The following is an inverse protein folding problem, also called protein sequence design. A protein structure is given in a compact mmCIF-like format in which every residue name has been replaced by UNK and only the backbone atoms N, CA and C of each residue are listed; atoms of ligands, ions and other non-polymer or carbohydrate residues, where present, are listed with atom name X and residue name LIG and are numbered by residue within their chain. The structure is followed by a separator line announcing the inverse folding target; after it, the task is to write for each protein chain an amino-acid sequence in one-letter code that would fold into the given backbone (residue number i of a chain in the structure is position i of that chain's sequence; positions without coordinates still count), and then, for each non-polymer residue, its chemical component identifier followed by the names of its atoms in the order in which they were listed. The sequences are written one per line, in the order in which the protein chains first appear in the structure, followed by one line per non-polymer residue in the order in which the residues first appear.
data_IF_439229285712
#
_entry.id   IF_439229285712
#
_cell.length_a   1.000
_cell.length_b   1.000
_cell.length_c   1.000
_cell.angle_alpha   90.00
_cell.angle_beta   90.00
_cell.angle_gamma   90.00
#
_symmetry.space_group_name_H-M   'P 1'
#
loop_
_entity.id
_entity.type
_entity.pdbx_description
1 polymer ?
#
# COMPACT_ATOMS: atom_id res chain seq x y z
N UNK A 1 -38.32 25.68 -14.03
CA UNK A 1 -37.75 24.38 -13.92
C UNK A 1 -36.09 24.54 -14.17
N UNK A 2 -35.55 24.71 -13.48
CA UNK A 2 -33.43 24.36 -13.50
C UNK A 2 -33.19 23.87 -12.99
N UNK A 3 -33.38 22.68 -13.26
CA UNK A 3 -32.53 21.74 -12.27
C UNK A 3 -31.03 21.95 -12.68
N UNK A 4 -30.23 22.21 -11.06
CA UNK A 4 -28.63 22.22 -11.83
C UNK A 4 -28.43 20.62 -11.14
N UNK A 5 -27.73 19.79 -11.47
CA UNK A 5 -26.56 18.72 -11.16
C UNK A 5 -25.52 18.86 -10.67
N UNK A 6 -25.68 19.15 -9.74
CA UNK A 6 -24.27 18.56 -8.84
C UNK A 6 -23.50 17.80 -9.06
N UNK A 7 -22.42 17.83 -9.57
CA UNK A 7 -20.89 17.56 -10.02
C UNK A 7 -20.86 16.54 -8.23
N UNK A 8 -20.42 15.31 -8.34
CA UNK A 8 -19.71 15.28 -7.04
C UNK A 8 -18.27 15.48 -6.92
N UNK A 9 -18.15 16.42 -6.07
CA UNK A 9 -16.59 17.09 -6.08
C UNK A 9 -15.63 15.96 -5.24
N UNK A 10 -15.01 15.46 -5.99
CA UNK A 10 -14.16 14.13 -5.69
C UNK A 10 -12.93 15.26 -4.88
N UNK A 11 -13.38 15.53 -3.87
CA UNK A 11 -12.27 16.57 -3.10
C UNK A 11 -10.84 15.66 -3.06
N UNK A 12 -9.68 15.96 -2.70
CA UNK A 12 -8.38 15.92 -2.70
C UNK A 12 -8.78 15.55 -1.34
N UNK A 13 -8.56 14.58 0.09
CA UNK A 13 -8.46 14.67 1.26
C UNK A 13 -7.98 15.83 2.21
N UNK A 14 -8.91 16.67 2.93
CA UNK A 14 -8.24 17.26 3.54
C UNK A 14 -7.27 16.80 4.22
N UNK A 15 -6.23 18.33 4.26
CA UNK A 15 -5.02 18.29 5.55
C UNK A 15 -4.92 17.47 7.32
N UNK A 16 -6.53 17.79 7.53
CA UNK A 16 -6.95 16.80 8.45
C UNK A 16 -6.83 15.67 8.47
N UNK A 17 -7.60 15.14 7.42
CA UNK A 17 -7.74 13.68 6.83
C UNK A 17 -7.06 13.20 6.98
N UNK A 18 -5.32 13.47 6.13
CA UNK A 18 -4.20 13.08 6.65
C UNK A 18 -3.53 12.84 7.40
N UNK A 19 -3.31 13.50 8.26
CA UNK A 19 -2.99 13.43 9.92
C UNK A 19 -3.56 12.19 10.71
N UNK A 20 -5.34 12.14 10.55
CA UNK A 20 -5.81 11.16 10.86
C UNK A 20 -5.32 9.83 9.99
N UNK A 21 -5.31 9.92 9.02
CA UNK A 21 -4.66 8.14 8.51
C UNK A 21 -3.38 7.93 8.92
N UNK A 22 -2.77 9.04 8.64
CA UNK A 22 -1.05 8.63 9.73
C UNK A 22 -1.21 8.32 10.93
N UNK A 23 -1.88 9.14 11.61
CA UNK A 23 -2.14 8.78 13.08
C UNK A 23 -2.32 7.30 13.42
N UNK A 24 -3.52 7.28 13.04
CA UNK A 24 -4.19 5.64 12.74
C UNK A 24 -3.42 4.88 12.43
N UNK A 25 -3.03 4.62 10.97
CA UNK A 25 -2.02 3.68 10.54
C UNK A 25 -0.45 3.42 11.50
N UNK A 26 -0.33 4.64 12.13
CA UNK A 26 1.00 4.44 13.03
C UNK A 26 0.46 3.78 13.98
N UNK A 27 -0.72 4.27 14.97
CA UNK A 27 -0.84 3.00 15.93
C UNK A 27 -1.46 1.78 15.39
N UNK A 28 -2.14 2.11 14.30
CA UNK A 28 -1.99 0.01 14.34
C UNK A 28 -0.47 -0.47 13.80
N UNK A 29 -0.09 -0.24 13.39
CA UNK A 29 2.00 -0.81 13.60
C UNK A 29 2.15 -0.85 14.66
N UNK A 30 2.06 0.13 15.71
CA UNK A 30 2.75 0.21 17.12
C UNK A 30 1.75 -1.43 17.67
N UNK A 31 0.43 -1.13 17.39
CA UNK A 31 -0.33 -2.12 17.88
C UNK A 31 0.26 -3.68 17.49
N UNK A 32 0.75 -4.21 16.34
CA UNK A 32 0.75 -5.02 15.79
C UNK A 32 2.07 -5.47 16.03
N UNK A 33 2.85 -4.34 16.60
CA UNK A 33 3.92 -4.92 16.96
C UNK A 33 4.29 -5.14 18.87
N UNK A 34 3.56 -4.27 19.70
CA UNK A 34 3.33 -4.65 20.82
C UNK A 34 2.53 -5.83 20.73
N UNK A 35 1.79 -5.83 20.06
CA UNK A 35 0.80 -7.36 20.40
C UNK A 35 1.26 -8.70 19.52
N UNK A 36 2.35 -8.95 19.62
CA UNK A 36 2.41 -10.68 18.55
C UNK A 36 1.86 -11.38 18.42
N UNK A 37 0.88 -11.63 19.91
CA UNK A 37 -0.31 -12.59 19.79
C UNK A 37 -1.23 -12.67 19.03
N UNK A 38 -1.50 -11.22 19.20
CA UNK A 38 -2.90 -10.81 18.40
C UNK A 38 -2.40 -10.06 16.74
N UNK A 39 -1.13 -10.34 16.40
CA UNK A 39 -0.54 -9.96 15.24
C UNK A 39 -1.45 -10.24 13.90
N UNK A 40 -1.50 -11.53 14.31
CA UNK A 40 -2.29 -12.43 12.86
C UNK A 40 -3.79 -12.39 12.72
N UNK A 41 -4.50 -11.87 13.99
CA UNK A 41 -6.25 -11.74 13.93
C UNK A 41 -6.01 -10.21 13.45
N UNK A 42 -5.95 -8.94 14.02
CA UNK A 42 -5.54 -8.14 13.33
C UNK A 42 -5.06 -7.74 11.79
N UNK A 43 -4.28 -8.50 11.24
CA UNK A 43 -3.77 -8.91 10.04
C UNK A 43 -5.03 -9.13 9.35
N UNK A 44 -5.32 -10.55 9.84
CA UNK A 44 -6.80 -10.82 9.37
C UNK A 44 -8.14 -10.19 9.20
N UNK A 45 -8.19 -9.94 10.51
CA UNK A 45 -9.42 -8.61 10.43
C UNK A 45 -9.22 -7.29 9.39
N UNK A 46 -7.89 -6.76 9.14
CA UNK A 46 -7.93 -5.78 7.88
C UNK A 46 -7.71 -6.47 7.07
N UNK A 47 -7.22 -7.94 6.34
CA UNK A 47 -7.41 -7.93 5.01
C UNK A 47 -8.40 -8.74 4.35
N UNK A 48 -9.44 -9.19 5.58
CA UNK A 48 -10.66 -9.40 4.54
C UNK A 48 -11.70 -8.74 5.07
N UNK A 49 -11.65 -7.35 5.66
CA UNK A 49 -12.62 -6.70 5.70
C UNK A 49 -12.65 -5.85 4.86
N UNK A 50 -13.98 -6.15 4.10
CA UNK A 50 -14.23 -5.40 2.44
C UNK A 50 -14.02 -3.89 2.30
N UNK A 51 -12.80 -3.75 1.38
CA UNK A 51 -12.25 -1.92 1.20
C UNK A 51 -11.14 -1.59 2.25
N UNK A 52 -11.13 -2.17 2.81
CA UNK A 52 -9.89 -1.57 3.81
C UNK A 52 -8.84 -1.67 3.00
N UNK A 53 -8.16 -2.45 2.12
CA UNK A 53 -7.26 -2.65 1.18
C UNK A 53 -7.40 -1.56 0.00
N UNK A 54 -8.58 -1.44 -0.57
CA UNK A 54 -8.74 -0.56 -1.45
C UNK A 54 -8.46 1.18 -1.15
N UNK A 55 -9.27 1.06 0.32
CA UNK A 55 -9.38 2.91 0.90
C UNK A 55 -7.64 2.93 1.40
N UNK A 56 -6.86 2.27 1.83
CA UNK A 56 -5.59 2.04 2.17
C UNK A 56 -4.83 2.90 0.65
N UNK A 57 -5.19 1.87 -0.30
CA UNK A 57 -4.69 2.11 -1.48
C UNK A 57 -5.04 3.72 -2.16
N UNK A 58 -5.72 4.06 -1.95
CA UNK A 58 -6.81 5.08 -2.05
C UNK A 58 -6.03 6.11 -1.54
N UNK A 59 -5.81 6.22 -0.08
CA UNK A 59 -5.17 7.12 0.89
C UNK A 59 -3.54 7.35 0.03
N UNK A 60 -2.59 6.28 -0.22
CA UNK A 60 -1.55 6.30 -0.75
C UNK A 60 -1.68 6.84 -2.10
N UNK A 61 -2.34 6.63 -2.86
CA UNK A 61 -2.75 7.26 -4.20
C UNK A 61 -2.39 8.83 -4.21
N UNK A 62 -3.69 9.15 -3.29
CA UNK A 62 -4.09 10.90 -2.80
C UNK A 62 -3.10 11.49 -2.20
N UNK A 63 -1.98 10.83 -1.30
CA UNK A 63 -1.03 11.41 -1.25
C UNK A 63 0.38 11.82 -1.66
N UNK A 64 0.15 11.07 -3.46
CA UNK A 64 1.26 11.30 -4.56
C UNK A 64 0.83 12.77 -4.33
N UNK A 65 2.29 13.36 -4.28
CA UNK A 65 2.52 14.89 -5.35
C UNK A 65 2.11 14.54 -6.64
N UNK A 66 1.63 15.45 -7.32
CA UNK A 66 0.94 15.14 -8.49
C UNK A 66 2.51 15.76 -9.50
N UNK A 67 3.35 14.98 -9.65
CA UNK A 67 4.52 15.49 -10.20
C UNK A 67 5.71 16.46 -10.49
N UNK A 68 7.04 15.76 -10.65
CA UNK A 68 8.22 16.52 -10.95
C UNK A 68 8.96 17.66 -9.50
N UNK A 69 9.32 16.99 -8.73
CA UNK A 69 10.67 17.76 -8.38
C UNK A 69 11.98 16.31 -7.96
N UNK A 70 12.79 17.33 -8.75
CA UNK A 70 14.24 16.02 -8.55
C UNK A 70 14.90 15.76 -6.83
N UNK A 71 14.21 15.56 -6.25
CA UNK A 71 14.32 15.33 -5.11
C UNK A 71 13.99 13.76 -4.58
N UNK A 72 14.64 12.61 -4.22
CA UNK A 72 14.89 11.64 -3.76
C UNK A 72 13.91 10.99 -2.36
N UNK A 73 13.31 12.15 -2.16
CA UNK A 73 12.33 12.17 -1.12
C UNK A 73 11.11 11.39 -1.15
N UNK A 74 11.05 10.04 -0.21
CA UNK A 74 9.43 9.46 -0.35
C UNK A 74 8.69 10.60 -0.54
N UNK A 75 7.95 9.59 -1.66
CA UNK A 75 6.51 10.88 -2.09
C UNK A 75 5.35 11.09 -0.81
N UNK A 76 5.10 11.89 -0.80
CA UNK A 76 4.69 12.73 0.86
C UNK A 76 3.57 11.61 1.48
N UNK A 77 3.58 10.63 0.94
CA UNK A 77 2.81 9.00 1.88
C UNK A 77 3.46 8.89 3.12
N UNK A 78 2.85 8.76 4.67
CA UNK A 78 3.38 8.49 5.45
C UNK A 78 3.71 7.37 5.49
N UNK A 79 5.35 6.91 5.97
CA UNK A 79 5.21 5.95 5.95
C UNK A 79 4.82 4.48 6.31
N UNK A 80 4.23 5.00 7.42
CA UNK A 80 2.96 4.14 8.64
C UNK A 80 1.65 3.70 7.57
N UNK A 81 1.17 4.51 7.07
CA UNK A 81 0.25 4.33 5.68
C UNK A 81 0.91 3.16 4.79
N UNK A 82 1.89 3.50 4.35
CA UNK A 82 2.73 2.31 3.18
C UNK A 82 2.89 1.06 3.73
N UNK A 83 3.74 0.99 4.74
CA UNK A 83 3.85 -0.03 5.58
C UNK A 83 2.58 -0.90 5.78
N UNK A 84 1.70 -0.29 6.82
CA UNK A 84 0.79 -0.80 6.74
C UNK A 84 -0.34 -1.74 5.64
N UNK A 85 0.08 -0.69 4.92
CA UNK A 85 -0.31 -1.37 3.39
C UNK A 85 -0.40 -3.04 3.14
N UNK A 86 1.60 -2.57 3.12
CA UNK A 86 2.42 -3.47 2.38
C UNK A 86 2.26 -4.50 3.63
N UNK A 87 2.07 -4.75 4.95
CA UNK A 87 1.86 -5.64 5.56
C UNK A 87 0.42 -6.69 5.56
N UNK A 88 -0.33 -5.44 5.49
CA UNK A 88 -1.96 -6.17 5.59
C UNK A 88 -2.18 -7.03 3.97
N UNK A 89 -1.56 -6.13 2.87
CA UNK A 89 -1.51 -7.18 1.52
C UNK A 89 -0.76 -8.10 1.22
N UNK A 90 0.41 -8.23 1.77
CA UNK A 90 1.31 -9.57 1.52
C UNK A 90 0.77 -10.55 2.67
N UNK A 91 -0.38 -10.81 3.58
CA UNK A 91 -0.67 -11.32 4.41
C UNK A 91 -1.71 -11.80 3.29
N UNK A 92 -2.64 -10.72 2.88
CA UNK A 92 -3.75 -10.94 2.18
C UNK A 92 -3.27 -11.85 0.64
N UNK A 93 -2.16 -11.87 0.03
CA UNK A 93 -1.60 -12.58 -1.12
C UNK A 93 -1.20 -13.93 -0.48
N UNK A 94 -0.54 -14.26 0.59
CA UNK A 94 -0.44 -15.66 1.36
C UNK A 94 -1.45 -16.23 1.68
N UNK A 95 -2.66 -15.77 1.93
CA UNK A 95 -4.19 -16.06 1.98
C UNK A 95 -5.01 -16.50 0.91
N UNK A 96 -4.63 -16.32 -0.04
CA UNK A 96 -5.63 -15.77 -1.57
C UNK A 96 -5.09 -17.24 -2.01
N UNK A 97 -6.30 -17.99 -2.54
CA UNK A 97 -5.73 -19.08 -3.71
C UNK A 97 -5.63 -18.03 -5.02
N UNK A 98 -5.22 -18.92 -5.92
CA UNK A 98 -4.80 -18.59 -7.41
C UNK A 98 -6.17 -17.86 -8.90
N UNK A 99 -7.03 -18.70 -7.91
CA UNK A 99 -8.81 -18.65 -8.57
C UNK A 99 -8.91 -16.99 -8.34
N UNK A 100 -8.81 -16.82 -6.84
CA UNK A 100 -8.86 -15.33 -6.86
C UNK A 100 -8.12 -14.38 -6.79
N UNK A 101 -7.00 -14.46 -6.91
CA UNK A 101 -6.32 -13.65 -7.48
C UNK A 101 -5.83 -13.19 -8.99
N UNK A 102 -6.17 -14.38 -9.91
CA UNK A 102 -5.75 -14.61 -11.46
C UNK A 102 -7.21 -14.52 -12.47
N UNK A 103 -8.33 -15.03 -11.49
CA UNK A 103 -9.72 -15.38 -12.02
C UNK A 103 -10.38 -14.05 -11.54
N UNK A 104 -10.49 -13.98 -10.41
CA UNK A 104 -11.12 -12.71 -9.43
C UNK A 104 -10.89 -11.56 -9.49
N UNK A 105 -9.61 -11.21 -9.61
CA UNK A 105 -8.71 -10.47 -9.71
C UNK A 105 -9.28 -9.38 -8.28
N UNK A 106 -9.43 -10.32 -6.98
CA UNK A 106 -9.63 -9.74 -5.98
C UNK A 106 -8.63 -9.91 -5.16
N UNK A 107 -8.48 -8.64 -3.93
CA UNK A 107 -8.97 -7.11 -4.32
C UNK A 107 -9.17 -6.53 -5.38
N UNK A 108 -7.95 -6.57 -5.93
CA UNK A 108 -7.22 -5.97 -6.98
C UNK A 108 -7.57 -6.52 -8.05
N UNK A 109 -7.44 -5.39 -9.48
CA UNK A 109 -7.57 -5.61 -10.73
C UNK A 109 -5.93 -5.96 -11.11
N UNK A 110 -5.37 -6.73 -11.79
CA UNK A 110 -4.02 -7.62 -12.35
C UNK A 110 -3.34 -6.03 -12.85
N UNK A 111 -4.02 -5.36 -13.30
CA UNK A 111 -3.41 -3.60 -13.92
C UNK A 111 -3.34 -3.27 -12.44
N UNK A 112 -4.12 -2.86 -11.88
CA UNK A 112 -3.82 -1.90 -10.43
C UNK A 112 -2.91 -2.23 -9.53
N UNK A 113 -2.56 -3.78 -9.82
CA UNK A 113 -1.17 -4.49 -8.90
C UNK A 113 0.05 -4.25 -9.73
N UNK A 114 -0.02 -4.40 -11.04
CA UNK A 114 1.18 -3.49 -11.52
C UNK A 114 1.77 -2.32 -11.44
N UNK A 115 0.52 -1.16 -10.96
CA UNK A 115 1.05 0.21 -10.87
C UNK A 115 1.19 0.15 -9.40
N UNK A 116 0.77 -0.70 -8.25
CA UNK A 116 1.10 -0.69 -7.06
C UNK A 116 2.67 -1.81 -7.09
N UNK A 117 2.76 -2.24 -7.97
CA UNK A 117 4.37 -2.47 -7.79
C UNK A 117 5.40 -1.77 -8.04
N UNK A 118 5.54 -0.48 -9.33
CA UNK A 118 5.69 0.57 -9.38
C UNK A 118 6.16 1.25 -8.63
N UNK A 119 4.95 1.87 -8.00
CA UNK A 119 5.03 2.35 -6.68
C UNK A 119 5.39 2.21 -5.73
N UNK A 120 5.34 1.15 -4.99
CA UNK A 120 5.88 0.49 -3.99
C UNK A 120 7.17 0.20 -4.48
N UNK A 121 7.55 -0.21 -5.37
CA UNK A 121 9.43 0.03 -5.69
C UNK A 121 9.86 1.34 -5.84
N UNK A 122 9.11 2.35 -6.54
CA UNK A 122 9.97 3.55 -6.52
C UNK A 122 10.10 4.31 -4.87
N UNK A 123 9.50 3.68 -3.68
CA UNK A 123 9.40 4.04 -2.58
C UNK A 123 10.60 3.56 -1.63
N UNK A 124 10.57 1.81 -2.10
CA UNK A 124 11.54 0.83 -1.43
C UNK A 124 12.90 0.71 -1.84
N UNK A 125 12.76 1.03 -2.96
CA UNK A 125 14.55 0.88 -3.85
C UNK A 125 14.87 2.18 -3.03
N UNK A 126 14.70 3.38 -2.76
CA UNK A 126 16.16 4.39 -2.53
C UNK A 126 16.17 4.20 -1.18
N UNK A 127 15.20 3.22 -0.43
CA UNK A 127 15.71 2.92 1.23
C UNK A 127 16.96 1.62 1.37
N UNK A 128 17.42 1.50 0.20
CA UNK A 128 18.57 1.05 0.30
C UNK A 128 19.97 0.96 -0.23
N UNK A 129 19.94 2.45 -0.60
CA UNK A 129 20.68 3.43 -1.14
C UNK A 129 20.95 4.77 -0.12
N UNK A 130 20.34 4.49 0.69
CA UNK A 130 20.51 5.28 2.09
C UNK A 130 21.80 5.25 2.50
N UNK A 131 22.77 6.19 2.64
CA UNK A 131 24.01 5.78 3.31
C UNK A 131 24.26 5.93 4.81
N UNK A 132 22.75 6.69 5.24
CA UNK A 132 22.77 7.14 6.78
C UNK A 132 21.56 5.65 7.08
N UNK A 133 22.05 5.88 8.66
CA UNK A 133 20.73 4.86 9.18
C UNK A 133 19.90 5.39 9.11
N UNK A 134 18.86 4.16 8.48
CA UNK A 134 17.17 4.22 8.42
C UNK A 134 16.74 4.39 10.14
N UNK A 135 15.79 5.58 9.85
CA UNK A 135 14.73 5.12 10.97
C UNK A 135 14.10 3.65 11.26
N UNK A 136 13.49 3.80 12.12
CA UNK A 136 12.94 2.81 12.31
C UNK A 136 11.51 2.51 11.58
N UNK A 137 10.88 3.30 11.20
CA UNK A 137 9.70 3.35 10.35
C UNK A 137 10.01 3.18 9.05
N UNK A 138 11.23 3.82 8.41
CA UNK A 138 12.11 3.35 7.52
C UNK A 138 12.28 1.97 7.19
N UNK A 139 12.93 1.08 8.49
CA UNK A 139 13.32 -0.33 8.15
C UNK A 139 12.04 -1.17 7.98
N UNK A 140 11.28 -0.35 8.75
CA UNK A 140 9.83 -1.13 8.65
C UNK A 140 9.00 -0.99 7.22
N UNK A 141 8.75 -0.13 6.39
CA UNK A 141 8.86 -0.13 5.54
C UNK A 141 9.17 -0.74 4.27
N UNK A 142 11.07 -0.73 4.68
CA UNK A 142 11.86 -1.16 3.72
C UNK A 142 11.68 -2.62 3.40
N UNK A 143 11.26 -3.09 4.69
CA UNK A 143 11.39 -4.88 4.75
C UNK A 143 9.50 -5.24 4.69
N UNK A 144 8.58 -4.40 5.01
CA UNK A 144 7.05 -4.45 4.60
C UNK A 144 7.00 -4.32 2.95
N UNK A 145 7.69 -3.52 2.45
CA UNK A 145 7.58 -2.91 0.85
C UNK A 145 8.15 -4.55 0.18
N UNK A 146 9.43 -4.84 0.86
CA UNK A 146 10.42 -6.31 -0.02
C UNK A 146 9.75 -6.98 0.18
N UNK A 147 9.05 -7.86 1.29
CA UNK A 147 7.58 -8.31 1.37
C UNK A 147 7.21 -8.59 0.13
N UNK A 148 6.32 -7.69 0.41
CA UNK A 148 4.90 -7.78 -0.53
C UNK A 148 5.57 -8.07 -2.31
N UNK A 149 6.62 -7.39 -2.35
CA UNK A 149 7.53 -7.13 -3.95
C UNK A 149 7.46 -8.54 -4.27
N UNK A 150 8.38 -8.89 -3.53
CA UNK A 150 8.66 -10.44 -3.53
C UNK A 150 7.93 -11.54 -3.69
N UNK A 151 6.95 -11.59 -2.59
CA UNK A 151 5.54 -12.87 -3.21
C UNK A 151 4.96 -12.40 -4.10
N UNK A 152 4.55 -10.55 -4.74
CA UNK A 152 3.71 -10.42 -5.64
C UNK A 152 4.93 -11.24 -7.17
N UNK A 153 6.47 -10.98 -7.30
CA UNK A 153 7.03 -11.46 -7.67
C UNK A 153 7.19 -13.36 -8.24
N UNK A 154 6.90 -13.57 -7.39
CA UNK A 154 6.58 -15.27 -7.08
C UNK A 154 5.51 -15.63 -7.78
N UNK A 155 4.14 -15.23 -7.35
CA UNK A 155 2.47 -14.68 -7.83
C UNK A 155 3.20 -14.57 -9.61
N UNK A 156 3.91 -13.52 -10.18
CA UNK A 156 4.40 -12.56 -11.61
C UNK A 156 5.25 -14.27 -12.20
N UNK A 157 5.96 -14.83 -11.49
CA UNK A 157 6.72 -16.12 -12.12
C UNK A 157 6.15 -17.33 -12.34
N UNK A 158 4.47 -17.58 -11.23
CA UNK A 158 3.51 -18.67 -11.17
C UNK A 158 2.64 -18.44 -12.44
N UNK A 159 2.34 -17.28 -12.81
CA UNK A 159 1.66 -16.88 -14.33
C UNK A 159 1.50 -15.59 -14.11
N UNK A 160 2.14 -15.14 -15.04
CA UNK A 160 2.57 -13.61 -15.86
C UNK A 160 1.32 -13.04 -15.91
N UNK A 161 1.23 -11.54 -14.98
CA UNK A 161 0.67 -10.76 -15.42
C UNK A 161 1.03 -9.34 -15.34
N UNK A 162 2.66 -9.47 -15.18
CA UNK A 162 3.35 -8.52 -15.44
C UNK A 162 4.14 -8.70 -16.76
N UNK A 163 4.29 -8.47 -18.13
CA UNK A 163 5.53 -8.43 -19.19
C UNK A 163 6.92 -8.26 -18.36
N UNK A 164 7.95 -8.80 -18.45
CA UNK A 164 9.20 -8.29 -18.42
C UNK A 164 9.52 -6.29 -18.81
N UNK A 165 9.87 -6.00 -17.81
CA UNK A 165 10.30 -4.63 -18.08
C UNK A 165 10.96 -4.42 -19.37
N UNK A 166 10.76 -3.88 -19.96
CA UNK A 166 11.19 -3.15 -21.56
C UNK A 166 12.10 -1.86 -21.26
#
# INVERSE_FOLDING_TARGET
ASGGAGAPSTGAPHSEDRTIIAATSGLLLQLTSFLPESKLDMLNALAFKPSVLERLWEWICCTRPQEKAAGGGYGDADPSLVTLFCLVYNYRLLTSDHSEFYERQYPFSLAAVREMVGVIKNIVVPLYWTQDQLSEPQLLLRNAGTALLSSLLERNCYREFAPPME
#
